data_IF_123819351927
#
_entry.id   IF_123819351927
#
_cell.length_a   1.000
_cell.length_b   1.000
_cell.length_c   1.000
_cell.angle_alpha   90.00
_cell.angle_beta   90.00
_cell.angle_gamma   90.00
#
_symmetry.space_group_name_H-M   'P 1'
#
loop_
_entity.id
_entity.type
_entity.pdbx_description
1 polymer ?
#
# COMPACT_ATOMS: atom_id res chain seq x y z
N UNK A 1 -1.13 -0.95 8.64
CA UNK A 1 -1.74 -1.54 9.61
C UNK A 1 -2.96 -2.62 8.72
N UNK A 2 -2.71 -3.62 8.65
CA UNK A 2 -3.24 -4.83 7.67
C UNK A 2 -4.33 -5.55 8.63
N UNK A 3 -5.57 -5.35 8.10
CA UNK A 3 -6.40 -6.62 8.65
C UNK A 3 -6.26 -7.82 9.15
N UNK A 4 -6.12 -8.74 10.02
CA UNK A 4 -5.82 -10.08 10.07
C UNK A 4 -6.29 -11.22 9.18
N UNK A 5 -6.08 -11.66 8.26
CA UNK A 5 -7.01 -12.31 7.37
C UNK A 5 -7.37 -13.78 7.92
N UNK A 6 -8.36 -14.17 7.11
CA UNK A 6 -9.18 -15.36 7.71
C UNK A 6 -8.41 -16.20 6.58
N UNK A 7 -7.84 -17.47 7.68
CA UNK A 7 -6.71 -18.55 7.31
C UNK A 7 -7.82 -19.17 6.46
N UNK A 8 -8.88 -19.19 6.13
CA UNK A 8 -9.71 -20.03 4.91
C UNK A 8 -9.44 -19.21 3.65
N UNK A 9 -9.31 -17.95 3.73
CA UNK A 9 -8.68 -17.05 2.35
C UNK A 9 -7.28 -17.82 2.46
N UNK A 10 -6.08 -17.48 3.13
CA UNK A 10 -5.20 -17.54 2.77
C UNK A 10 -4.62 -18.92 2.05
N UNK A 11 -5.31 -19.87 2.34
CA UNK A 11 -5.08 -21.69 1.89
C UNK A 11 -6.39 -21.28 0.87
N UNK A 12 -6.49 -20.64 -0.01
CA UNK A 12 -7.42 -21.21 -1.23
C UNK A 12 -6.44 -20.83 -2.28
N UNK A 13 -6.33 -21.56 -2.87
CA UNK A 13 -5.42 -21.94 -4.26
C UNK A 13 -5.75 -20.81 -5.28
N UNK A 14 -6.99 -20.84 -5.68
CA UNK A 14 -7.61 -20.17 -6.71
C UNK A 14 -7.85 -19.05 -6.68
N UNK A 15 -6.73 -18.22 -5.06
CA UNK A 15 -6.62 -16.44 -5.34
C UNK A 15 -5.17 -16.34 -4.61
N UNK A 16 -4.95 -15.24 -5.62
CA UNK A 16 -3.69 -14.88 -5.06
C UNK A 16 -3.59 -13.47 -4.37
N UNK A 17 -2.96 -13.30 -2.99
CA UNK A 17 -3.20 -12.86 -2.27
C UNK A 17 -1.75 -12.01 -1.83
N UNK A 18 -1.54 -10.51 -1.80
CA UNK A 18 -0.44 -9.83 -1.98
C UNK A 18 -1.06 -8.46 0.02
N UNK A 19 0.30 -8.67 0.84
CA UNK A 19 0.14 -7.51 2.02
C UNK A 19 0.72 -6.51 1.54
N UNK A 20 -1.05 -5.71 0.91
CA UNK A 20 -1.12 -4.28 1.13
C UNK A 20 0.33 -3.76 0.27
N UNK A 21 0.90 -4.36 -1.13
CA UNK A 21 2.22 -3.93 -1.81
C UNK A 21 1.64 -3.23 -3.09
N UNK A 22 0.34 -2.64 -3.02
CA UNK A 22 -0.33 -1.88 -4.37
C UNK A 22 0.66 -0.47 -4.80
N UNK A 23 0.92 -0.01 -3.54
CA UNK A 23 1.69 1.46 -3.81
C UNK A 23 3.00 1.20 -3.54
N UNK A 24 3.50 0.14 -3.06
CA UNK A 24 5.12 -0.52 -2.85
C UNK A 24 6.06 -0.36 -3.74
N UNK A 25 5.73 0.12 -4.61
CA UNK A 25 7.51 0.38 -5.77
C UNK A 25 8.27 1.80 -5.38
N UNK A 26 8.91 1.69 -5.87
CA UNK A 26 10.41 2.63 -5.44
C UNK A 26 9.35 4.25 -6.06
N UNK A 27 9.11 4.00 -7.31
CA UNK A 27 8.80 5.26 -8.08
C UNK A 27 7.18 5.78 -7.74
N UNK A 28 6.46 4.70 -7.22
CA UNK A 28 5.07 5.10 -6.79
C UNK A 28 5.61 5.84 -5.33
N UNK A 29 6.30 5.09 -4.84
CA UNK A 29 6.77 6.05 -3.12
C UNK A 29 7.32 7.46 -3.51
N UNK A 30 8.06 7.92 -3.99
CA UNK A 30 8.68 9.20 -4.75
C UNK A 30 7.45 9.87 -5.20
N UNK A 31 6.82 9.56 -6.03
CA UNK A 31 5.67 10.47 -6.19
C UNK A 31 5.14 10.51 -5.18
N UNK A 32 4.34 9.81 -4.38
CA UNK A 32 3.37 9.78 -3.02
C UNK A 32 4.35 10.65 -2.23
N UNK A 33 5.78 10.45 -2.00
CA UNK A 33 6.45 10.91 -0.99
C UNK A 33 6.49 13.14 -1.77
N UNK A 34 6.81 13.36 -2.72
CA UNK A 34 6.53 14.38 -3.24
C UNK A 34 5.66 15.33 -3.35
N UNK A 35 4.27 14.22 -3.73
CA UNK A 35 3.35 15.38 -3.67
C UNK A 35 2.66 15.64 -1.91
N UNK A 36 2.92 14.46 -1.23
CA UNK A 36 2.79 15.00 0.43
C UNK A 36 3.38 16.20 0.70
N UNK A 37 4.79 16.21 0.05
CA UNK A 37 5.50 17.49 0.97
C UNK A 37 5.35 18.76 0.07
N UNK A 38 4.43 18.39 -0.88
CA UNK A 38 4.49 19.67 -1.53
C UNK A 38 3.08 20.52 -1.03
N UNK A 39 1.95 19.39 -0.65
CA UNK A 39 0.84 19.54 0.37
C UNK A 39 1.21 20.49 1.01
N UNK A 40 2.34 19.50 2.08
CA UNK A 40 2.67 20.50 3.79
C UNK A 40 3.14 21.32 3.59
N UNK A 41 4.02 22.06 2.23
CA UNK A 41 4.39 23.14 2.68
C UNK A 41 3.11 24.16 2.03
N UNK A 42 2.22 24.04 1.39
CA UNK A 42 1.08 24.48 0.96
C UNK A 42 0.23 25.40 1.99
N UNK A 43 0.25 24.19 3.08
CA UNK A 43 -0.37 24.52 4.16
C UNK A 43 0.28 25.21 5.20
N UNK A 44 1.54 25.84 4.98
CA UNK A 44 2.50 26.71 6.18
C UNK A 44 2.13 27.81 5.32
#
# INVERSE_FOLDING_TARGET
KEPTPAIKLLMNGKISLTPHIGAATLEAQDRIGTELAAHINALA
#
